data_IF_160790925876
#
_entry.id   IF_160790925876
#
_cell.length_a   1.000
_cell.length_b   1.000
_cell.length_c   1.000
_cell.angle_alpha   90.00
_cell.angle_beta   90.00
_cell.angle_gamma   90.00
#
_symmetry.space_group_name_H-M   'P 1'
#
loop_
_entity.id
_entity.type
_entity.pdbx_description
1 polymer ?
#
# COMPACT_ATOMS: atom_id res chain seq x y z
N UNK A 1 -3.14 -17.75 -15.61
CA UNK A 1 -3.07 -16.43 -14.85
C UNK A 1 -2.29 -16.39 -13.79
N UNK A 2 -1.08 -16.04 -14.28
CA UNK A 2 0.15 -16.38 -12.58
C UNK A 2 0.01 -14.63 -11.98
N UNK A 3 -0.36 -14.93 -10.87
CA UNK A 3 -0.26 -14.01 -9.93
C UNK A 3 0.68 -13.69 -9.41
N UNK A 4 1.74 -13.08 -9.21
CA UNK A 4 2.79 -12.93 -8.70
C UNK A 4 2.53 -12.63 -7.46
N UNK A 5 2.23 -13.50 -6.37
CA UNK A 5 2.36 -13.51 -4.94
C UNK A 5 3.46 -13.27 -4.48
N UNK A 6 4.25 -11.37 -4.44
CA UNK A 6 4.54 -10.93 -3.13
C UNK A 6 3.69 -11.35 -2.02
N UNK A 7 4.56 -12.58 -1.64
CA UNK A 7 3.52 -13.05 -0.17
C UNK A 7 3.99 -12.43 0.92
N UNK A 8 4.81 -10.93 0.96
CA UNK A 8 5.28 -10.63 2.26
C UNK A 8 3.96 -9.21 2.01
N UNK A 9 3.27 -9.15 3.44
CA UNK A 9 2.37 -7.88 4.15
C UNK A 9 3.57 -6.95 4.51
N UNK A 10 3.56 -6.26 3.94
CA UNK A 10 4.01 -4.94 4.52
C UNK A 10 3.38 -3.76 5.58
N UNK A 11 3.87 -3.40 6.41
CA UNK A 11 2.70 -2.03 7.44
C UNK A 11 3.61 -1.17 6.57
N UNK A 12 2.84 -0.26 6.11
CA UNK A 12 3.01 0.87 5.88
C UNK A 12 2.11 1.98 6.88
N UNK A 13 2.83 3.18 7.34
CA UNK A 13 2.03 4.47 7.84
C UNK A 13 1.99 5.65 6.66
N UNK A 14 1.16 5.52 6.32
CA UNK A 14 -0.07 6.61 5.06
C UNK A 14 -0.07 7.62 6.24
N UNK A 15 0.23 9.31 5.89
CA UNK A 15 -0.47 10.65 6.49
C UNK A 15 -1.49 11.01 6.21
N UNK A 16 -2.85 10.96 7.01
CA UNK A 16 -4.14 11.92 6.35
C UNK A 16 -4.04 12.77 7.43
N UNK A 17 -4.69 13.56 7.12
CA UNK A 17 -5.45 15.06 7.44
C UNK A 17 -5.81 14.86 8.66
N UNK A 18 -6.50 13.97 9.71
CA UNK A 18 -6.62 13.36 10.93
C UNK A 18 -5.76 13.24 11.74
N UNK A 19 -5.26 11.98 11.45
CA UNK A 19 -4.34 11.06 12.16
C UNK A 19 -3.52 9.99 11.19
N UNK A 20 -2.42 9.51 11.68
CA UNK A 20 -1.45 8.22 11.10
C UNK A 20 -2.29 7.28 10.82
N UNK A 21 -2.90 6.91 8.91
CA UNK A 21 -3.40 5.32 8.82
C UNK A 21 -1.91 4.83 8.81
N UNK A 22 -2.60 3.93 9.95
CA UNK A 22 -1.51 2.60 9.45
C UNK A 22 -2.31 0.99 8.98
N UNK A 23 -1.39 1.05 7.79
CA UNK A 23 -1.94 0.00 6.86
C UNK A 23 -1.63 -1.50 6.58
N UNK A 24 -2.06 -2.35 7.05
CA UNK A 24 -1.09 -3.80 6.70
C UNK A 24 -2.03 -4.35 5.11
N UNK A 25 -0.67 -4.75 4.48
CA UNK A 25 -1.60 -5.11 3.13
C UNK A 25 -0.15 -5.87 2.23
N UNK A 26 -0.64 -5.97 0.98
CA UNK A 26 0.42 -6.85 -0.03
C UNK A 26 0.02 -5.55 -1.29
N UNK A 27 1.56 -4.88 -1.10
CA UNK A 27 1.74 -4.45 -2.81
C UNK A 27 1.70 -4.67 -4.13
N UNK A 28 0.60 -4.75 -4.42
CA UNK A 28 0.21 -5.94 -5.86
C UNK A 28 0.89 -4.68 -7.44
N UNK A 29 0.98 -3.57 -6.97
CA UNK A 29 1.21 -2.63 -8.30
C UNK A 29 1.62 -1.53 -7.35
N UNK A 30 3.07 -1.22 -8.49
CA UNK A 30 3.30 0.57 -8.11
C UNK A 30 3.23 1.28 -9.04
N UNK A 31 2.77 2.67 -9.63
CA UNK A 31 2.50 3.37 -10.40
C UNK A 31 3.61 4.50 -10.16
N UNK A 32 4.31 4.49 -10.98
CA UNK A 32 5.47 5.46 -11.10
C UNK A 32 5.51 6.65 -11.48
N UNK A 33 4.16 7.14 -12.22
CA UNK A 33 4.25 8.10 -13.04
C UNK A 33 3.08 9.06 -12.13
N UNK A 34 2.31 8.37 -11.47
CA UNK A 34 1.43 9.21 -10.55
C UNK A 34 1.99 9.36 -9.06
N UNK A 35 3.31 8.10 -8.67
CA UNK A 35 3.75 8.04 -7.52
C UNK A 35 2.56 7.72 -6.77
N UNK A 36 1.75 6.30 -7.05
CA UNK A 36 0.97 5.45 -6.02
C UNK A 36 1.35 4.25 -5.96
N UNK A 37 1.19 3.59 -5.00
CA UNK A 37 0.61 2.30 -4.51
C UNK A 37 -0.82 1.29 -4.58
N UNK A 38 -0.69 0.40 -5.89
CA UNK A 38 -1.90 -0.32 -5.05
C UNK A 38 -1.70 -1.74 -4.03
N UNK A 39 -2.18 -1.04 -2.30
CA UNK A 39 -2.09 -1.87 -2.20
C UNK A 39 -3.87 -2.74 -1.67
N UNK A 40 -3.57 -3.81 -1.28
CA UNK A 40 -4.41 -5.11 -1.01
C UNK A 40 -4.38 -5.51 0.26
N UNK A 41 -5.90 -5.14 0.79
CA UNK A 41 -5.63 -5.65 2.58
C UNK A 41 -6.47 -7.10 2.41
N UNK A 42 -7.04 -7.63 1.51
CA UNK A 42 -7.46 -8.88 1.78
C UNK A 42 -8.39 -9.04 0.48
N UNK A 43 -9.25 -10.05 0.12
CA UNK A 43 -9.51 -10.20 -1.20
C UNK A 43 -10.33 -9.38 -2.14
N UNK A 44 -10.82 -8.29 -1.28
CA UNK A 44 -11.97 -7.04 -1.73
C UNK A 44 -11.43 -6.04 -1.68
N UNK A 45 -10.66 -5.99 -0.88
CA UNK A 45 -10.41 -4.45 -0.44
C UNK A 45 -8.83 -3.61 -1.39
N UNK A 46 -9.11 -3.18 -1.72
CA UNK A 46 -7.86 -2.23 -2.06
C UNK A 46 -7.74 -1.17 -2.10
N UNK A 47 -6.49 -0.38 -1.82
CA UNK A 47 -6.46 1.19 -1.43
C UNK A 47 -5.45 1.70 -2.46
N UNK A 48 -5.38 2.81 -3.23
CA UNK A 48 -4.35 3.67 -3.90
C UNK A 48 -3.60 4.63 -2.99
N UNK A 49 -2.17 4.25 -2.32
CA UNK A 49 -2.13 5.20 -1.61
C UNK A 49 -0.77 5.87 -2.17
N UNK A 50 -0.63 7.38 -2.20
CA UNK A 50 0.50 8.01 -2.73
C UNK A 50 1.38 8.08 -2.23
N UNK A 51 2.62 7.41 -2.81
CA UNK A 51 3.81 8.18 -2.16
C UNK A 51 4.26 8.59 -1.27
N UNK A 52 3.59 10.00 -1.61
CA UNK A 52 3.80 11.55 -0.74
C UNK A 52 3.01 11.10 0.69
N UNK A 53 2.24 10.37 0.72
CA UNK A 53 1.69 10.13 1.64
C UNK A 53 2.36 8.82 2.64
N UNK A 54 3.21 8.36 2.17
CA UNK A 54 3.59 7.41 3.19
C UNK A 54 4.81 7.88 3.87
N UNK A 55 4.46 8.12 5.20
CA UNK A 55 5.86 8.52 6.26
C UNK A 55 6.76 7.35 6.61
N UNK A 56 6.15 5.84 6.59
CA UNK A 56 6.65 5.13 7.03
C UNK A 56 6.89 3.81 6.03
N UNK A 57 7.32 2.74 6.24
CA UNK A 57 7.07 1.66 5.85
C UNK A 57 8.15 0.44 7.02
N UNK A 58 7.26 -0.71 7.12
CA UNK A 58 7.79 -1.49 7.98
C UNK A 58 7.80 -2.78 7.03
N UNK A 59 8.52 -3.84 8.07
CA UNK A 59 8.31 -5.29 8.05
C UNK A 59 7.65 -6.17 9.18
#
# INVERSE_FOLDING_TARGET
>A
MHVTCFRRSITLTVFNSFDDEVMRGVVTSIEKTNRRIKLVRGDEDYSWIKLEEIISAGN
#
